data_IF_842034486724
#
_entry.id   IF_842034486724
#
_cell.length_a   1.000
_cell.length_b   1.000
_cell.length_c   1.000
_cell.angle_alpha   90.00
_cell.angle_beta   90.00
_cell.angle_gamma   90.00
#
_symmetry.space_group_name_H-M   'P 1'
#
loop_
_entity.id
_entity.type
_entity.pdbx_description
1 polymer ?
#
# COMPACT_ATOMS: atom_id res chain seq x y z
N UNK A 1 24.39 -14.02 -6.34
CA UNK A 1 23.73 -14.40 -6.04
C UNK A 1 21.92 -14.35 -6.29
N UNK A 2 21.21 -14.45 -6.94
CA UNK A 2 20.14 -13.75 -7.36
C UNK A 2 19.17 -14.00 -6.35
N UNK A 3 18.35 -12.71 -5.38
CA UNK A 3 17.57 -13.13 -4.69
C UNK A 3 16.50 -13.91 -4.79
N UNK A 4 15.13 -14.15 -4.83
CA UNK A 4 14.00 -14.77 -4.93
C UNK A 4 13.19 -13.39 -5.15
N UNK A 5 12.42 -13.40 -6.58
CA UNK A 5 12.00 -12.04 -6.70
C UNK A 5 10.67 -12.83 -6.86
N UNK A 6 9.40 -11.87 -5.95
CA UNK A 6 7.70 -12.57 -5.67
C UNK A 6 7.19 -11.72 -6.84
N UNK A 7 6.29 -12.55 -6.95
CA UNK A 7 5.13 -11.91 -7.87
C UNK A 7 3.83 -11.01 -6.91
N UNK A 8 3.60 -9.74 -7.93
CA UNK A 8 2.60 -9.24 -6.80
C UNK A 8 1.60 -9.19 -7.37
N UNK A 9 0.14 -10.11 -6.47
CA UNK A 9 -1.03 -10.18 -6.98
C UNK A 9 -2.11 -9.01 -6.53
N UNK A 10 -2.99 -8.55 -6.94
CA UNK A 10 -3.80 -7.73 -6.76
C UNK A 10 -4.99 -7.46 -6.76
N UNK A 11 -5.76 -7.87 -5.17
CA UNK A 11 -7.28 -8.19 -5.30
C UNK A 11 -7.99 -7.26 -5.33
N UNK A 12 -9.53 -7.60 -6.03
CA UNK A 12 -10.25 -6.19 -6.41
C UNK A 12 -10.33 -5.16 -5.30
N UNK A 13 -10.65 -5.66 -3.76
CA UNK A 13 -10.52 -4.89 -2.73
C UNK A 13 -9.66 -4.26 -2.48
N UNK A 14 -8.13 -4.52 -2.45
CA UNK A 14 -7.34 -3.73 -2.90
C UNK A 14 -7.27 -2.76 -3.53
N UNK A 15 -7.53 -2.84 -4.98
CA UNK A 15 -7.65 -2.21 -5.80
C UNK A 15 -8.90 -0.93 -5.70
N UNK A 16 -10.00 -1.46 -4.80
CA UNK A 16 -10.90 -0.59 -4.53
C UNK A 16 -10.71 0.33 -3.50
N UNK A 17 -9.82 -0.06 -2.70
CA UNK A 17 -9.28 0.62 -1.03
C UNK A 17 -8.01 1.79 -1.91
N UNK A 18 -7.72 1.50 -2.88
CA UNK A 18 -6.61 2.13 -3.69
C UNK A 18 -7.28 3.60 -4.14
N UNK A 19 -8.27 3.00 -4.94
CA UNK A 19 -8.77 4.09 -5.45
C UNK A 19 -9.59 5.47 -4.42
N UNK A 20 -10.31 4.64 -3.46
CA UNK A 20 -10.75 5.30 -2.44
C UNK A 20 -10.15 6.26 -1.83
N UNK A 21 -8.62 5.59 -1.41
CA UNK A 21 -7.80 6.75 -1.03
C UNK A 21 -7.09 7.82 -1.79
N UNK A 22 -6.92 7.15 -3.10
CA UNK A 22 -6.46 8.58 -4.04
C UNK A 22 -7.55 9.61 -3.96
N UNK A 23 -8.77 9.46 -3.85
CA UNK A 23 -9.99 10.35 -3.85
C UNK A 23 -9.77 11.53 -2.81
N UNK A 24 -9.22 10.58 -1.79
CA UNK A 24 -8.95 11.45 0.18
C UNK A 24 -7.96 12.36 -0.25
N UNK A 25 -6.89 11.67 -1.17
CA UNK A 25 -5.42 12.68 -1.38
C UNK A 25 -6.34 13.78 -2.42
N UNK A 26 -6.71 13.32 -3.32
CA UNK A 26 -7.02 14.36 -4.21
C UNK A 26 -7.78 15.50 -3.77
N UNK A 27 -8.45 15.44 -2.67
CA UNK A 27 -9.82 16.47 -2.25
C UNK A 27 -9.20 16.98 -0.78
N UNK A 28 -7.53 16.45 -0.39
CA UNK A 28 -6.99 17.26 0.48
C UNK A 28 -6.02 17.95 -0.16
N UNK A 29 -5.51 17.60 -1.55
CA UNK A 29 -4.60 18.94 -2.30
C UNK A 29 -5.21 19.58 -2.91
N UNK A 30 -6.98 19.36 -3.20
CA UNK A 30 -7.32 20.80 -4.11
C UNK A 30 -7.52 21.84 -2.57
N UNK A 31 -7.78 21.15 -1.38
CA UNK A 31 -7.90 22.31 -0.46
C UNK A 31 -6.52 23.11 -0.42
N UNK A 32 -5.23 22.10 -0.99
CA UNK A 32 -4.00 23.50 0.21
C UNK A 32 -3.32 23.69 -1.11
N UNK A 33 -3.31 22.71 -1.98
CA UNK A 33 -2.45 23.01 -3.06
C UNK A 33 -2.89 21.91 -4.35
N UNK A 34 -3.45 22.61 -5.34
CA UNK A 34 -4.24 22.29 -6.64
C UNK A 34 -2.62 21.89 -6.98
N UNK A 35 -2.11 20.67 -7.07
CA UNK A 35 -0.90 20.30 -8.13
C UNK A 35 -1.14 18.83 -8.60
N UNK A 36 -0.62 19.18 -9.81
CA UNK A 36 -1.58 17.25 -10.13
C UNK A 36 0.33 16.54 -10.19
N UNK A 37 1.01 16.91 -9.70
CA UNK A 37 2.35 16.24 -9.23
C UNK A 37 2.05 15.24 -8.22
N UNK A 38 1.35 15.58 -7.06
CA UNK A 38 1.20 14.80 -6.00
C UNK A 38 0.36 14.30 -6.04
N UNK A 39 -0.25 14.01 -7.35
CA UNK A 39 -1.12 12.76 -7.33
C UNK A 39 -0.26 11.85 -7.97
N UNK A 40 0.27 12.10 -8.81
CA UNK A 40 1.80 11.30 -9.45
C UNK A 40 2.56 10.63 -8.42
N UNK A 41 2.99 11.71 -7.66
CA UNK A 41 3.64 11.37 -6.01
C UNK A 41 2.95 10.21 -5.36
N UNK A 42 1.82 10.34 -5.26
CA UNK A 42 0.97 9.23 -4.66
C UNK A 42 1.24 7.66 -4.90
N UNK A 43 0.81 7.74 -6.56
CA UNK A 43 1.02 6.30 -7.17
C UNK A 43 2.08 6.13 -7.37
N UNK A 44 3.28 7.13 -7.27
CA UNK A 44 4.96 6.37 -7.43
C UNK A 44 4.84 6.00 -5.88
N UNK A 45 5.10 6.73 -5.03
CA UNK A 45 5.46 6.10 -3.23
C UNK A 45 4.85 5.04 -3.44
N UNK A 46 3.85 4.61 -4.14
CA UNK A 46 3.13 3.22 -3.90
C UNK A 46 3.66 2.62 -4.41
N UNK A 47 4.42 2.64 -6.08
CA UNK A 47 4.77 1.78 -6.69
C UNK A 47 6.23 1.22 -6.26
N UNK A 48 6.80 2.08 -5.63
CA UNK A 48 8.07 2.32 -4.79
C UNK A 48 8.03 1.31 -3.65
N UNK A 49 7.37 1.60 -2.95
CA UNK A 49 6.86 0.54 -1.69
C UNK A 49 6.37 -0.70 -2.47
N UNK A 50 5.54 -0.89 -3.39
CA UNK A 50 5.37 -2.39 -3.96
C UNK A 50 6.68 -3.37 -3.91
N UNK A 51 7.69 -2.06 -5.11
CA UNK A 51 8.94 -2.83 -5.35
C UNK A 51 9.56 -3.67 -4.28
N UNK A 52 9.76 -2.97 -3.05
CA UNK A 52 10.15 -3.80 -1.90
C UNK A 52 9.73 -5.10 -1.77
N UNK A 53 8.60 -4.92 -1.76
CA UNK A 53 7.58 -6.56 -1.74
C UNK A 53 8.17 -7.05 -2.64
N UNK A 54 8.56 -6.96 -3.79
CA UNK A 54 8.92 -8.02 -4.80
C UNK A 54 10.57 -9.05 -4.60
N UNK A 55 10.65 -7.62 -3.45
CA UNK A 55 11.99 -8.58 -2.91
C UNK A 55 12.52 -8.89 -1.45
N UNK A 56 11.64 -8.44 -0.76
CA UNK A 56 11.70 -8.64 0.59
C UNK A 56 10.47 -8.05 1.86
N UNK A 57 9.39 -8.87 1.29
CA UNK A 57 8.34 -8.89 1.79
C UNK A 57 8.12 -9.25 3.46
N UNK A 58 9.09 -9.91 3.53
CA UNK A 58 9.38 -10.43 4.95
C UNK A 58 9.97 -9.48 5.83
N UNK A 59 10.52 -8.44 5.62
CA UNK A 59 10.52 -7.42 6.13
C UNK A 59 9.68 -6.29 6.68
N UNK A 60 8.42 -6.79 6.84
CA UNK A 60 7.53 -5.85 6.66
C UNK A 60 7.08 -6.08 7.93
N UNK A 61 5.71 -5.51 9.01
CA UNK A 61 5.37 -6.18 10.02
C UNK A 61 4.55 -7.12 9.94
N UNK A 62 4.05 -7.96 10.80
CA UNK A 62 3.08 -8.16 11.06
C UNK A 62 1.71 -7.48 11.22
N UNK A 63 0.82 -7.83 10.90
CA UNK A 63 -0.65 -7.66 11.30
C UNK A 63 -0.90 -7.84 12.67
N UNK A 64 -1.17 -6.90 13.47
CA UNK A 64 -1.58 -6.99 14.66
C UNK A 64 -2.70 -8.06 15.17
N UNK A 65 -3.75 -7.52 14.10
CA UNK A 65 -5.43 -8.38 14.50
C UNK A 65 -5.07 -9.73 13.85
N UNK A 66 -4.35 -9.85 12.40
CA UNK A 66 -4.34 -11.18 12.28
C UNK A 66 -2.62 -11.56 11.71
N UNK A 67 -2.00 -12.56 12.75
CA UNK A 67 -0.73 -12.59 12.17
C UNK A 67 -0.36 -12.69 11.11
N UNK A 68 -1.48 -13.78 10.39
CA UNK A 68 -0.73 -14.51 9.51
C UNK A 68 -0.59 -13.73 8.29
N UNK A 69 -0.98 -11.80 8.40
CA UNK A 69 -0.58 -11.46 7.49
C UNK A 69 0.11 -10.12 7.49
N UNK A 70 1.11 -9.51 7.11
CA UNK A 70 1.88 -8.61 7.31
C UNK A 70 1.51 -7.17 7.08
N UNK A 71 1.53 -6.11 7.06
CA UNK A 71 1.32 -4.62 6.52
C UNK A 71 2.75 -3.77 5.72
N UNK A 72 2.51 -3.54 5.14
CA UNK A 72 3.79 -2.46 4.11
C UNK A 72 3.04 -0.99 4.75
N UNK A 73 3.57 -0.03 5.42
CA UNK A 73 3.57 1.74 5.49
C UNK A 73 4.32 1.75 4.23
N UNK A 74 3.23 2.89 3.80
CA UNK A 74 3.80 3.65 2.11
C UNK A 74 3.71 5.03 2.85
N UNK A 75 4.69 6.05 3.04
CA UNK A 75 4.67 7.21 3.80
C UNK A 75 4.67 8.32 2.46
N UNK A 76 3.43 9.21 2.44
CA UNK A 76 3.29 10.04 1.84
C UNK A 76 2.87 11.16 1.97
N UNK A 77 3.20 12.31 2.17
CA UNK A 77 2.83 13.77 2.78
C UNK A 77 2.87 13.84 4.20
N UNK A 78 1.68 14.25 4.60
CA UNK A 78 1.12 13.87 6.27
C UNK A 78 0.46 12.58 6.47
N UNK A 79 0.38 11.52 5.72
CA UNK A 79 -0.21 10.26 5.87
C UNK A 79 0.34 9.57 5.17
N UNK A 80 -0.58 9.30 3.96
CA UNK A 80 0.00 7.72 2.65
C UNK A 80 -1.18 6.82 3.12
N UNK A 81 -0.57 5.63 3.32
CA UNK A 81 -1.61 4.22 3.40
C UNK A 81 -0.68 3.05 4.06
N UNK A 82 -1.44 1.82 4.59
CA UNK A 82 -0.97 0.80 4.62
C UNK A 82 -1.61 -0.36 3.78
N UNK A 83 -0.85 -0.92 3.49
CA UNK A 83 -1.19 -2.25 2.78
C UNK A 83 -1.49 -3.33 3.04
N UNK A 84 -2.14 -4.14 3.31
CA UNK A 84 -2.22 -5.40 3.87
C UNK A 84 -1.84 -6.79 2.66
N UNK A 85 -1.08 -7.50 2.78
CA UNK A 85 -0.62 -8.62 2.36
C UNK A 85 -0.63 -9.82 3.16
N UNK A 86 -0.50 -10.69 2.29
CA UNK A 86 -0.51 -12.13 2.41
C UNK A 86 0.65 -12.48 1.84
N UNK A 87 1.11 -13.78 2.48
CA UNK A 87 2.34 -14.42 1.50
C UNK A 87 1.99 -15.64 1.08
N UNK A 88 1.70 -15.89 -0.22
CA UNK A 88 1.57 -17.60 -0.93
C UNK A 88 2.52 -18.41 -2.03
N UNK A 89 3.33 -18.71 -0.90
CA UNK A 89 4.22 -19.23 -1.94
C UNK A 89 5.53 -17.91 -2.35
N UNK A 90 5.55 -18.15 -3.98
CA UNK A 90 6.52 -16.95 -4.50
C UNK A 90 5.63 -15.69 -4.55
N UNK A 91 4.21 -15.92 -3.96
CA UNK A 91 3.66 -14.47 -4.62
C UNK A 91 3.26 -13.83 -3.46
N UNK A 92 2.97 -12.32 -3.54
CA UNK A 92 2.77 -11.08 -2.31
C UNK A 92 0.91 -10.91 -3.17
N UNK A 93 -0.03 -11.21 -2.09
CA UNK A 93 -1.39 -10.90 -2.65
C UNK A 93 -1.81 -10.02 -1.68
N UNK A 94 -1.96 -8.98 -2.54
CA UNK A 94 -2.29 -7.56 -1.97
C UNK A 94 -3.77 -7.60 -1.49
N UNK A 95 -4.05 -7.75 -0.33
CA UNK A 95 -5.60 -8.01 0.15
C UNK A 95 -6.22 -6.57 0.44
N UNK A 96 -6.14 -5.64 0.56
CA UNK A 96 -6.50 -4.16 1.36
C UNK A 96 -5.70 -3.05 1.11
N UNK A 97 -6.42 -2.04 1.83
CA UNK A 97 -5.41 -0.84 1.98
C UNK A 97 -6.39 0.03 2.88
N UNK A 98 -5.85 1.25 3.56
CA UNK A 98 -6.17 1.87 4.62
C UNK A 98 -5.49 2.86 4.42
N UNK A 99 -6.12 4.16 4.96
CA UNK A 99 -5.65 5.47 6.21
C UNK A 99 -4.97 5.10 7.09
N UNK A 100 -3.79 5.33 7.30
CA UNK A 100 -3.12 5.24 8.57
C UNK A 100 -3.33 5.68 9.99
N UNK A 101 -4.92 6.66 9.36
CA UNK A 101 -5.52 7.05 10.97
C UNK A 101 -6.76 6.32 10.84
N UNK A 102 -7.02 5.54 9.43
CA UNK A 102 -8.18 4.44 10.05
C UNK A 102 -7.46 3.07 11.06
N UNK A 103 -8.33 2.80 11.82
CA UNK A 103 -7.98 1.51 12.63
C UNK A 103 -7.84 0.16 12.43
N UNK A 104 -9.01 0.12 11.21
CA UNK A 104 -9.30 -1.51 10.44
C UNK A 104 -9.76 -1.34 9.06
N UNK A 105 -9.27 -2.35 8.21
CA UNK A 105 -9.54 -2.35 7.11
C UNK A 105 -11.31 -2.45 6.79
N UNK A 106 -11.33 -2.00 5.52
CA UNK A 106 -12.78 -1.66 5.26
C UNK A 106 -13.39 -3.02 4.57
#
# INVERSE_FOLDING_TARGET
>A
MSGQQYRIVQTVTFQEDIERLEDIVQRELASNTPDELCLFSFRDALARAMGILSFAPHTCRRCEAQKQFRELIVPFGHGGCVVLFAMRDLAVVLLAARDPHEHDYR
#
